data_IF_901995969212
#
_entry.id   IF_901995969212
#
_cell.length_a   1.000
_cell.length_b   1.000
_cell.length_c   1.000
_cell.angle_alpha   90.00
_cell.angle_beta   90.00
_cell.angle_gamma   90.00
#
_symmetry.space_group_name_H-M   'P 1'
#
loop_
_entity.id
_entity.type
_entity.pdbx_description
1 polymer ?
#
# COMPACT_ATOMS: atom_id res chain seq x y z
N UNK A 1 -13.43 8.29 10.29
CA UNK A 1 -12.69 7.35 9.46
C UNK A 1 -11.36 8.59 9.68
N UNK A 2 -10.31 7.96 9.51
CA UNK A 2 -8.83 8.60 9.73
C UNK A 2 -8.26 8.57 8.45
N UNK A 3 -7.41 9.02 8.17
CA UNK A 3 -6.25 8.80 7.40
C UNK A 3 -5.47 8.00 8.07
N UNK A 4 -4.79 7.56 7.35
CA UNK A 4 -4.39 6.15 7.59
C UNK A 4 -2.95 5.77 6.93
N UNK A 5 -1.78 5.88 7.67
CA UNK A 5 -0.01 5.34 7.09
C UNK A 5 -0.15 4.28 7.94
N UNK A 6 0.40 3.14 6.39
CA UNK A 6 0.52 1.78 6.59
C UNK A 6 2.20 1.36 6.54
N UNK A 7 3.31 0.87 7.28
CA UNK A 7 4.31 0.56 7.03
C UNK A 7 4.57 -0.21 6.45
N UNK A 8 3.69 -1.67 6.57
CA UNK A 8 3.75 -2.70 5.24
C UNK A 8 2.31 -3.75 6.07
N UNK A 9 2.11 -4.44 5.17
CA UNK A 9 1.01 -5.20 4.69
C UNK A 9 1.04 -6.88 4.48
N UNK A 10 1.58 -7.70 5.46
CA UNK A 10 2.08 -9.19 4.85
C UNK A 10 0.53 -9.85 5.46
N UNK A 11 -0.10 -11.12 4.61
CA UNK A 11 -1.37 -11.30 4.60
C UNK A 11 -0.61 -12.66 4.12
N UNK A 12 -0.62 -13.61 4.97
CA UNK A 12 0.11 -15.22 4.71
C UNK A 12 -0.55 -15.73 3.25
N UNK A 13 -1.12 -15.31 1.97
CA UNK A 13 -1.83 -15.55 0.81
C UNK A 13 -3.11 -14.83 0.56
N UNK A 14 -3.37 -14.15 2.06
CA UNK A 14 -5.38 -13.62 1.82
C UNK A 14 -5.14 -12.42 1.70
N UNK A 15 -5.37 -11.83 0.28
CA UNK A 15 -5.59 -10.14 0.10
C UNK A 15 -7.02 -9.54 0.94
N UNK A 16 -6.80 -8.09 1.50
CA UNK A 16 -7.32 -7.68 1.98
C UNK A 16 -7.62 -6.51 1.32
N UNK A 17 -9.31 -6.56 1.02
CA UNK A 17 -9.65 -5.72 0.25
C UNK A 17 -9.71 -4.11 1.15
N UNK A 18 -9.64 -3.04 0.72
CA UNK A 18 -9.50 -1.90 1.06
C UNK A 18 -10.72 -0.82 0.66
N UNK A 19 -11.54 0.20 1.61
CA UNK A 19 -12.01 0.76 0.59
C UNK A 19 -11.82 2.23 1.44
N UNK A 20 -10.95 3.15 1.05
CA UNK A 20 -11.08 4.59 1.45
C UNK A 20 -12.36 5.31 1.27
N UNK A 21 -12.52 6.31 2.36
CA UNK A 21 -13.85 7.12 2.16
C UNK A 21 -13.55 8.19 1.57
N UNK A 22 -14.60 8.77 1.20
CA UNK A 22 -14.64 10.13 0.06
C UNK A 22 -13.59 11.23 1.91
N UNK A 23 -12.96 11.78 0.96
CA UNK A 23 -12.18 12.98 1.46
C UNK A 23 -10.97 12.30 2.46
N UNK A 24 -10.53 10.72 2.66
CA UNK A 24 -9.63 10.03 3.51
C UNK A 24 -8.55 9.73 2.71
N UNK A 25 -7.43 9.26 3.25
CA UNK A 25 -6.21 8.75 2.81
C UNK A 25 -5.97 7.79 3.25
N UNK A 26 -5.38 6.71 2.80
CA UNK A 26 -4.51 5.65 2.82
C UNK A 26 -2.75 6.08 2.52
N UNK A 27 -1.87 5.95 3.09
CA UNK A 27 -0.50 6.48 3.03
C UNK A 27 0.23 4.61 3.12
N UNK A 28 0.90 4.44 1.93
CA UNK A 28 1.82 2.89 1.97
C UNK A 28 2.93 3.63 2.36
N UNK A 29 3.78 3.41 3.40
CA UNK A 29 5.14 3.56 2.94
C UNK A 29 5.84 3.04 3.32
N UNK A 30 6.75 2.86 2.01
CA UNK A 30 8.09 1.28 2.48
C UNK A 30 8.81 2.07 2.69
N UNK A 31 10.03 1.52 3.41
CA UNK A 31 11.07 1.58 4.40
C UNK A 31 11.46 0.81 4.62
N UNK A 32 13.04 0.83 4.14
CA UNK A 32 14.06 -0.13 4.07
C UNK A 32 13.58 -1.42 5.29
N UNK A 33 14.02 -2.85 5.09
CA UNK A 33 14.54 -3.72 6.01
C UNK A 33 15.23 -3.66 6.72
N UNK A 34 15.60 -3.44 8.08
CA UNK A 34 16.37 -4.19 9.56
C UNK A 34 16.87 -5.37 9.11
N UNK A 35 18.15 -5.41 8.29
CA UNK A 35 18.49 -7.11 7.82
C UNK A 35 18.66 -7.58 9.50
N UNK A 36 18.19 -8.66 10.47
CA UNK A 36 18.27 -9.27 11.18
C UNK A 36 18.06 -10.99 10.82
N UNK A 37 19.96 -11.44 10.40
CA UNK A 37 20.54 -12.34 10.87
C UNK A 37 19.46 -13.31 11.71
N UNK A 38 19.07 -14.59 11.73
CA UNK A 38 17.95 -15.75 12.69
C UNK A 38 16.58 -15.15 12.10
N UNK A 39 16.22 -15.06 11.05
CA UNK A 39 14.96 -15.95 11.00
C UNK A 39 13.64 -14.97 11.53
N UNK A 40 13.43 -14.19 11.93
CA UNK A 40 12.31 -13.35 11.99
C UNK A 40 12.09 -12.40 11.31
N UNK A 41 11.19 -12.35 10.05
CA UNK A 41 11.25 -10.98 10.19
C UNK A 41 10.88 -10.41 8.47
N UNK A 42 9.76 -10.79 8.30
CA UNK A 42 9.13 -10.46 6.56
C UNK A 42 9.42 -8.85 6.07
N UNK A 43 10.19 -8.32 4.76
CA UNK A 43 10.44 -7.08 4.41
C UNK A 43 9.67 -6.00 4.85
N UNK A 44 9.41 -4.80 5.12
CA UNK A 44 8.26 -3.93 4.94
C UNK A 44 7.76 -3.18 3.72
N UNK A 45 8.85 -3.66 2.90
CA UNK A 45 8.84 -3.49 1.23
C UNK A 45 7.81 -4.42 0.69
N UNK A 46 7.08 -5.69 1.25
CA UNK A 46 6.11 -5.91 0.49
C UNK A 46 4.39 -6.13 0.84
N UNK A 47 4.04 -5.35 0.45
CA UNK A 47 2.55 -5.26 0.76
C UNK A 47 2.06 -5.78 -0.22
N UNK A 48 2.48 -7.79 -0.21
CA UNK A 48 1.33 -8.12 -1.09
C UNK A 48 0.18 -8.89 -0.90
N UNK A 49 0.24 -8.43 0.72
CA UNK A 49 -1.75 -8.83 0.96
C UNK A 49 -2.30 -8.10 0.72
N UNK A 50 -2.50 -6.60 0.01
CA UNK A 50 -3.14 -5.92 -0.59
C UNK A 50 -3.82 -6.27 -1.55
N UNK A 51 -5.23 -6.56 -1.26
CA UNK A 51 -6.19 -6.87 -2.09
C UNK A 51 -6.75 -5.80 -3.03
N UNK A 52 -8.14 -5.53 -4.02
CA UNK A 52 -8.89 -4.75 -4.17
C UNK A 52 -8.81 -2.82 -3.48
N UNK A 53 -8.80 -1.87 -4.05
CA UNK A 53 -8.75 -1.05 -3.10
C UNK A 53 -9.50 -0.01 -3.90
N UNK A 54 -10.82 0.02 -3.75
CA UNK A 54 -11.92 1.09 -3.72
C UNK A 54 -11.65 2.34 -3.18
N UNK A 55 -11.79 3.35 -4.14
CA UNK A 55 -11.71 4.81 -3.91
C UNK A 55 -13.25 5.63 -3.92
N UNK A 56 -13.48 5.18 -2.81
CA UNK A 56 -15.13 5.38 -2.36
C UNK A 56 -15.77 7.13 -2.80
N UNK A 57 -15.14 7.61 -3.30
CA UNK A 57 -15.71 8.94 -3.76
C UNK A 57 -14.60 10.24 -3.33
N UNK A 58 -15.03 11.21 -3.72
CA UNK A 58 -14.76 13.08 -4.09
C UNK A 58 -12.91 13.33 -2.81
N UNK A 59 -11.89 12.80 -3.24
CA UNK A 59 -10.85 13.60 -2.57
C UNK A 59 -10.79 11.92 -1.50
N UNK A 60 -10.99 10.83 -1.58
CA UNK A 60 -10.63 9.68 -1.88
C UNK A 60 -9.21 9.50 -2.31
N UNK A 61 -8.21 9.69 -1.16
CA UNK A 61 -6.58 9.31 -1.90
C UNK A 61 -5.84 7.99 -1.40
N UNK A 62 -5.56 7.42 -2.24
CA UNK A 62 -4.27 6.03 -2.65
C UNK A 62 -3.13 6.97 -2.56
N UNK A 63 -2.08 7.37 -1.21
CA UNK A 63 -0.70 7.86 -1.76
C UNK A 63 0.32 6.77 -1.34
N UNK A 64 0.97 5.93 -1.85
CA UNK A 64 2.47 5.60 -2.35
C UNK A 64 3.07 6.31 -2.05
N UNK A 65 4.38 5.79 -1.22
CA UNK A 65 5.56 6.35 -0.81
C UNK A 65 6.71 5.62 -0.76
N UNK A 66 7.86 5.52 -0.97
CA UNK A 66 8.58 3.88 -0.89
C UNK A 66 9.66 4.74 -1.09
N UNK A 67 10.30 4.66 -0.26
CA UNK A 67 12.27 4.75 -0.57
C UNK A 67 12.89 3.11 -0.85
N UNK A 68 14.17 3.67 -1.94
CA UNK A 68 14.84 2.80 -2.14
C UNK A 68 15.80 1.45 -1.38
N UNK A 69 15.24 0.34 -1.22
CA UNK A 69 15.33 -0.93 -2.47
C UNK A 69 13.77 -1.10 -2.67
N UNK A 70 12.73 -0.34 -1.48
CA UNK A 70 11.46 -0.93 -0.90
C UNK A 70 10.46 -1.03 -2.37
N UNK A 71 10.12 -2.25 -3.04
CA UNK A 71 8.93 -2.17 -4.01
C UNK A 71 7.23 -2.64 -3.39
N UNK A 72 6.81 -1.52 -4.08
CA UNK A 72 4.99 -1.75 -3.52
C UNK A 72 4.54 -2.34 -4.47
N UNK A 73 3.98 -3.55 -4.35
CA UNK A 73 3.68 -3.95 -5.63
C UNK A 73 2.13 -4.35 -4.88
N UNK A 74 1.16 -3.93 -6.10
CA UNK A 74 -0.32 -4.29 -5.42
C UNK A 74 -1.07 -5.44 -5.85
N UNK A 75 -2.11 -6.50 -5.47
CA UNK A 75 -2.55 -7.70 -6.12
C UNK A 75 -3.23 -7.45 -6.48
N UNK A 76 -4.60 -6.78 -6.18
CA UNK A 76 -5.61 -6.79 -6.54
C UNK A 76 -5.57 -4.65 -7.43
N UNK A 77 -6.91 -4.66 -7.96
CA UNK A 77 -7.34 -3.96 -8.56
C UNK A 77 -7.78 -2.38 -8.12
N UNK A 78 -7.38 -1.09 -8.92
CA UNK A 78 -7.68 -0.49 -7.94
C UNK A 78 -8.78 0.66 -8.90
N UNK A 79 -9.89 0.61 -8.03
CA UNK A 79 -11.22 1.27 -8.69
C UNK A 79 -11.73 2.27 -8.04
N UNK A 80 -12.81 3.42 -8.82
CA UNK A 80 -13.33 4.69 -8.28
C UNK A 80 -13.11 5.53 -9.14
N UNK A 81 -13.52 6.93 -8.10
CA UNK A 81 -12.93 8.39 -8.81
C UNK A 81 -12.05 9.39 -8.26
N UNK A 82 -11.43 8.28 -7.07
CA UNK A 82 -10.24 9.18 -6.24
C UNK A 82 -8.89 9.51 -7.14
N UNK A 83 -8.54 9.67 -5.73
CA UNK A 83 -7.04 10.52 -6.23
C UNK A 83 -5.58 9.25 -5.80
N UNK A 84 -5.40 9.11 -6.81
CA UNK A 84 -4.14 7.96 -6.86
C UNK A 84 -2.76 9.16 -6.92
N UNK A 85 -1.82 8.90 -5.63
CA UNK A 85 -0.72 9.74 -5.89
C UNK A 85 0.72 8.67 -5.86
N UNK A 86 1.31 8.29 -6.36
CA UNK A 86 2.70 7.51 -6.58
C UNK A 86 3.83 8.30 -6.74
N UNK A 87 4.80 8.52 -5.65
CA UNK A 87 5.65 8.97 -5.16
C UNK A 87 6.95 8.37 -5.06
N UNK A 88 7.60 7.27 -6.15
CA UNK A 88 7.92 6.03 -5.34
C UNK A 88 9.07 5.74 -7.15
N UNK A 89 9.37 4.88 -7.11
CA UNK A 89 10.33 4.06 -8.50
C UNK A 89 9.62 2.88 -8.68
N UNK A 90 7.80 3.31 -7.77
CA UNK A 90 7.27 1.42 -8.02
C UNK A 90 6.83 1.17 -9.48
N UNK A 91 6.56 0.14 -9.96
CA UNK A 91 5.63 -0.27 -10.78
C UNK A 91 4.29 -0.62 -10.63
N UNK A 92 3.41 0.27 -11.17
CA UNK A 92 1.91 -0.36 -11.10
C UNK A 92 1.62 -1.16 -11.83
N UNK A 93 1.65 -2.59 -12.24
CA UNK A 93 1.40 -3.30 -13.34
C UNK A 93 -0.23 -2.99 -12.92
N UNK A 94 -0.44 -2.48 -14.06
CA UNK A 94 -2.18 -2.03 -14.70
C UNK A 94 -2.29 -3.68 -15.61
#
# INVERSE_FOLDING_TARGET
TQNTVVGSIVTGGNLLPVTITAGKSLTLNGTNAVAANHGFDAPADNYTGLGNITLGGANAALIIQSVTPAKITLAGNIDGGGIITVNTDAAING
#
